data_IF_105131416727
#
_entry.id   IF_105131416727
#
_cell.length_a   1.000
_cell.length_b   1.000
_cell.length_c   1.000
_cell.angle_alpha   90.00
_cell.angle_beta   90.00
_cell.angle_gamma   90.00
#
_symmetry.space_group_name_H-M   'P 1'
#
loop_
_entity.id
_entity.type
_entity.pdbx_description
1 polymer ?
#
# COMPACT_ATOMS: atom_id res chain seq x y z
N UNK A 1 19.77 -2.44 7.61
CA UNK A 1 19.07 -1.07 7.48
C UNK A 1 19.17 -0.46 5.95
N UNK A 2 20.21 -0.77 4.88
CA UNK A 2 20.09 -0.45 3.60
C UNK A 2 18.87 -1.20 2.84
N UNK A 3 18.46 -2.43 2.80
CA UNK A 3 17.50 -3.31 2.76
C UNK A 3 16.08 -2.67 2.77
N UNK A 4 15.69 -2.20 4.08
CA UNK A 4 14.60 -1.58 4.67
C UNK A 4 14.58 -0.22 4.11
N UNK A 5 15.35 0.38 4.20
CA UNK A 5 15.81 1.94 3.26
C UNK A 5 14.91 1.29 1.80
N UNK A 6 15.70 0.94 1.36
CA UNK A 6 15.43 0.56 -0.08
C UNK A 6 14.26 -0.06 -0.38
N UNK A 7 13.67 -0.52 0.28
CA UNK A 7 12.12 -1.29 0.25
C UNK A 7 11.06 0.18 0.37
N UNK A 8 11.57 1.11 1.25
CA UNK A 8 10.84 1.66 2.23
C UNK A 8 10.18 2.89 1.13
N UNK A 9 11.98 3.58 0.55
CA UNK A 9 11.52 3.99 -1.12
C UNK A 9 10.94 3.67 -1.90
N UNK A 10 11.31 2.39 -2.63
CA UNK A 10 10.60 1.95 -3.50
C UNK A 10 8.96 1.93 -3.46
N UNK A 11 8.48 1.27 -2.17
CA UNK A 11 6.88 1.55 -2.12
C UNK A 11 6.41 2.59 -2.18
N UNK A 12 6.77 4.20 -1.12
CA UNK A 12 6.56 5.44 -1.38
C UNK A 12 6.70 5.67 -2.87
N UNK A 13 7.71 5.59 -3.62
CA UNK A 13 7.55 5.85 -4.95
C UNK A 13 6.69 5.00 -6.02
N UNK A 14 6.54 4.07 -5.69
CA UNK A 14 5.64 3.25 -6.73
C UNK A 14 4.25 3.51 -6.26
N UNK A 15 3.91 4.01 -4.98
CA UNK A 15 2.40 3.83 -4.51
C UNK A 15 2.04 5.34 -5.06
N UNK A 16 2.87 6.34 -4.72
CA UNK A 16 3.05 7.77 -4.58
C UNK A 16 2.52 8.07 -6.58
N UNK A 17 3.78 7.88 -7.44
CA UNK A 17 3.39 7.58 -8.67
C UNK A 17 2.15 6.96 -9.43
N UNK A 18 1.80 5.81 -8.97
CA UNK A 18 0.43 4.78 -9.33
C UNK A 18 -0.62 6.04 -8.93
N UNK A 19 -0.40 6.66 -7.44
CA UNK A 19 -1.82 7.44 -6.97
C UNK A 19 -1.81 8.39 -7.68
N UNK A 20 -0.87 9.03 -8.21
CA UNK A 20 -1.05 10.52 -8.92
C UNK A 20 -1.55 10.32 -10.19
N UNK A 21 -0.71 9.09 -10.89
CA UNK A 21 -1.34 9.48 -12.32
C UNK A 21 -2.86 8.60 -12.60
N UNK A 22 -2.94 8.18 -11.13
CA UNK A 22 -4.65 7.70 -11.74
C UNK A 22 -5.37 8.94 -10.62
N UNK A 23 -5.09 10.10 -10.18
CA UNK A 23 -5.76 11.30 -9.75
C UNK A 23 -5.73 12.31 -11.23
N UNK A 24 -4.75 12.21 -11.72
CA UNK A 24 -4.55 13.22 -12.56
C UNK A 24 -5.78 12.69 -14.20
N UNK A 25 -5.13 11.26 -14.33
CA UNK A 25 -5.72 10.49 -15.17
C UNK A 25 -7.06 9.95 -15.53
N UNK A 26 -7.26 9.64 -14.28
CA UNK A 26 -8.55 8.69 -14.41
C UNK A 26 -9.57 9.83 -13.29
N UNK A 27 -9.22 10.50 -12.31
CA UNK A 27 -10.33 11.32 -11.70
C UNK A 27 -9.94 12.57 -12.24
N UNK A 28 -9.41 13.08 -12.91
CA UNK A 28 -9.36 14.60 -13.67
C UNK A 28 -9.20 15.71 -13.05
N UNK A 29 -8.13 15.00 -11.92
CA UNK A 29 -7.96 16.05 -10.43
C UNK A 29 -6.55 17.31 -11.26
N UNK A 30 -6.83 18.52 -10.87
CA UNK A 30 -5.82 19.37 -11.30
C UNK A 30 -4.19 18.88 -10.68
N UNK A 31 -3.39 19.59 -11.29
CA UNK A 31 -1.82 19.27 -10.77
C UNK A 31 -1.86 19.66 -9.33
N UNK A 32 -2.51 20.76 -9.05
CA UNK A 32 -2.01 21.11 -7.43
C UNK A 32 -2.99 20.61 -6.63
N UNK A 33 -3.80 19.92 -7.03
CA UNK A 33 -5.01 19.36 -6.14
C UNK A 33 -4.24 17.84 -5.64
N UNK A 34 -3.54 17.41 -6.82
CA UNK A 34 -2.44 15.98 -6.52
C UNK A 34 -1.33 16.38 -5.91
N UNK A 35 -0.35 17.43 -5.87
CA UNK A 35 0.18 18.08 -5.12
C UNK A 35 -0.08 17.57 -3.81
N UNK A 36 -1.59 18.67 -3.27
CA UNK A 36 -1.66 18.88 -2.20
C UNK A 36 -2.11 17.02 -1.06
N UNK A 37 -3.07 16.41 -1.73
CA UNK A 37 -2.80 15.38 -1.59
C UNK A 37 -2.42 14.44 -1.34
N UNK A 38 -1.02 14.36 -2.16
CA UNK A 38 0.04 13.40 -1.81
C UNK A 38 0.98 14.13 -1.08
N UNK A 39 1.03 15.17 -0.46
CA UNK A 39 1.46 16.19 0.92
C UNK A 39 1.64 15.66 1.51
N UNK A 40 -0.53 15.31 1.94
CA UNK A 40 -0.74 14.87 3.06
C UNK A 40 -0.93 13.66 3.23
N UNK A 41 -1.08 12.21 2.63
CA UNK A 41 -0.59 11.38 2.36
C UNK A 41 0.41 10.66 2.85
N UNK A 42 1.48 11.48 2.30
CA UNK A 42 2.87 10.58 2.27
C UNK A 42 3.18 10.45 4.12
N UNK A 43 3.00 11.50 4.54
CA UNK A 43 3.29 11.75 6.08
C UNK A 43 2.43 10.26 7.02
N UNK A 44 1.05 10.09 6.19
CA UNK A 44 0.29 8.99 6.86
C UNK A 44 0.68 7.88 6.54
N UNK A 45 1.25 7.85 5.43
CA UNK A 45 2.24 6.38 4.92
C UNK A 45 3.19 6.01 5.71
N UNK A 46 4.01 7.12 6.33
CA UNK A 46 5.30 7.25 6.81
C UNK A 46 5.08 7.18 8.11
N UNK A 47 4.05 7.07 9.22
CA UNK A 47 3.10 7.06 10.36
C UNK A 47 2.53 5.11 10.13
N UNK A 48 1.99 5.18 9.20
CA UNK A 48 1.47 3.52 9.53
C UNK A 48 2.01 2.45 8.76
N UNK A 49 3.05 3.37 8.27
CA UNK A 49 4.33 1.92 7.83
C UNK A 49 4.65 0.95 9.14
N UNK A 50 4.75 1.69 10.23
CA UNK A 50 5.31 0.55 11.55
C UNK A 50 4.96 0.12 11.78
N UNK A 51 3.44 0.77 12.52
CA UNK A 51 2.50 -0.25 12.85
C UNK A 51 2.04 -1.53 11.77
N UNK A 52 1.77 -0.91 11.08
CA UNK A 52 1.53 -1.77 9.85
C UNK A 52 2.63 -3.32 9.74
N UNK A 53 4.47 -3.41 9.86
CA UNK A 53 5.15 -3.67 9.56
C UNK A 53 4.72 -4.91 11.02
N UNK A 54 4.35 -4.43 11.97
CA UNK A 54 4.62 -4.90 12.98
C UNK A 54 3.16 -5.93 13.35
N UNK A 55 1.93 -5.14 12.38
CA UNK A 55 0.75 -6.17 12.54
C UNK A 55 0.94 -7.37 11.41
N UNK A 56 1.65 -7.13 10.31
CA UNK A 56 2.10 -8.19 9.13
C UNK A 56 2.97 -9.33 9.71
N UNK A 57 4.08 -8.89 10.69
CA UNK A 57 4.93 -9.67 11.18
C UNK A 57 3.93 -10.74 12.53
N UNK A 58 2.94 -10.06 13.09
CA UNK A 58 2.12 -11.07 14.17
C UNK A 58 1.03 -11.79 13.32
N UNK A 59 0.76 -11.63 12.05
CA UNK A 59 0.25 -12.19 10.88
C UNK A 59 0.81 -13.23 10.69
N UNK A 60 2.10 -13.14 9.85
CA UNK A 60 2.96 -14.07 9.39
C UNK A 60 3.35 -15.47 10.41
N UNK A 61 3.62 -14.34 11.81
CA UNK A 61 3.76 -15.29 12.63
C UNK A 61 2.81 -16.35 13.22
N UNK A 62 1.73 -16.05 12.94
CA UNK A 62 0.26 -16.96 13.67
C UNK A 62 0.22 -18.27 12.26
N UNK A 63 0.37 -17.83 11.10
CA UNK A 63 0.37 -18.48 10.01
C UNK A 63 1.42 -19.40 9.16
N UNK A 64 2.38 -18.85 9.68
CA UNK A 64 3.85 -19.65 9.27
C UNK A 64 3.55 -19.89 7.90
N UNK A 65 3.71 -19.43 6.73
CA UNK A 65 3.13 -19.85 5.34
C UNK A 65 4.59 -20.55 4.70
N UNK A 66 4.57 -21.95 4.59
CA UNK A 66 5.30 -22.58 3.93
C UNK A 66 5.61 -22.47 2.41
N UNK A 67 4.54 -22.24 2.12
CA UNK A 67 5.06 -22.30 0.41
C UNK A 67 5.21 -20.99 -0.24
N UNK A 68 5.56 -20.34 -1.34
CA UNK A 68 5.59 -19.38 -1.89
C UNK A 68 4.51 -18.51 -1.84
N UNK A 69 3.27 -18.73 -2.79
CA UNK A 69 2.03 -18.78 -3.13
C UNK A 69 0.99 -18.01 -1.41
N UNK A 70 1.46 -19.16 -0.67
CA UNK A 70 0.56 -19.04 0.63
C UNK A 70 1.40 -17.69 1.31
N UNK A 71 2.53 -16.97 1.17
CA UNK A 71 2.91 -16.21 1.89
C UNK A 71 2.76 -14.54 0.70
N UNK A 72 2.24 -14.93 -0.20
CA UNK A 72 1.64 -14.00 -1.22
C UNK A 72 0.41 -13.30 -0.64
N UNK A 73 -0.65 -14.58 -0.41
CA UNK A 73 -1.56 -14.48 0.35
C UNK A 73 -2.06 -14.23 1.87
N UNK A 74 -1.01 -14.47 2.70
CA UNK A 74 -1.07 -13.50 3.68
C UNK A 74 -0.45 -12.37 3.77
N UNK A 75 0.77 -12.05 2.81
CA UNK A 75 0.58 -10.40 2.87
C UNK A 75 -0.68 -10.00 2.45
N UNK A 76 -1.44 -10.51 1.55
CA UNK A 76 -2.80 -9.19 1.01
C UNK A 76 -3.54 -9.66 2.45
N UNK A 77 -3.95 -10.37 2.84
CA UNK A 77 -4.39 -10.37 3.71
C UNK A 77 -4.23 -9.28 5.19
N UNK A 78 -2.94 -9.80 5.31
CA UNK A 78 -2.41 -8.56 6.59
C UNK A 78 -2.31 -7.30 6.22
N UNK A 79 -2.46 -7.00 4.55
CA UNK A 79 -2.40 -5.53 4.47
C UNK A 79 -4.00 -5.15 4.41
N UNK A 80 -4.93 -6.00 3.90
CA UNK A 80 -5.94 -5.92 3.40
C UNK A 80 -6.89 -5.70 5.21
N UNK A 81 -7.14 -6.33 5.98
CA UNK A 81 -7.12 -6.39 7.57
C UNK A 81 -6.46 -5.37 8.19
N UNK A 82 -5.06 -4.73 7.69
CA UNK A 82 -4.73 -3.46 8.58
C UNK A 82 -5.29 -2.36 7.84
N UNK A 83 -5.77 -2.03 6.50
CA UNK A 83 -5.38 -0.54 5.62
C UNK A 83 -6.60 -0.62 5.43
N UNK A 84 -7.96 -1.52 5.29
CA UNK A 84 -9.24 -1.31 4.82
C UNK A 84 -9.72 -0.63 6.23
N UNK A 85 -9.22 -1.23 7.20
CA UNK A 85 -10.18 -0.08 8.79
C UNK A 85 -9.80 1.12 8.81
N UNK A 86 -8.22 1.42 8.47
CA UNK A 86 -7.83 2.61 8.73
C UNK A 86 -8.96 3.78 7.42
N UNK A 87 -8.77 3.18 6.42
CA UNK A 87 -9.02 3.95 5.42
C UNK A 87 -10.63 4.08 5.63
N UNK A 88 -11.66 3.05 5.86
CA UNK A 88 -13.01 3.01 6.50
C UNK A 88 -13.23 4.50 7.38
N UNK A 89 -12.24 4.14 8.57
CA UNK A 89 -12.07 5.94 9.45
C UNK A 89 -11.85 6.43 8.94
N UNK A 90 -10.90 6.69 7.90
CA UNK A 90 -10.90 7.97 7.58
C UNK A 90 -11.74 8.52 6.62
N UNK A 91 -12.19 7.55 5.66
CA UNK A 91 -13.43 8.05 4.64
C UNK A 91 -14.67 8.63 6.31
N UNK A 92 -15.15 7.78 7.20
CA UNK A 92 -16.02 8.38 8.12
C UNK A 92 -15.64 9.59 8.56
N UNK A 93 -14.47 9.75 9.11
CA UNK A 93 -14.07 11.22 9.82
C UNK A 93 -14.23 12.49 8.40
N UNK A 94 -13.86 12.42 7.39
CA UNK A 94 -14.56 12.94 6.03
C UNK A 94 -15.90 12.92 5.58
N UNK A 95 -16.54 11.79 6.17
CA UNK A 95 -18.38 12.42 6.27
C UNK A 95 -18.57 11.59 5.04
N UNK A 96 -18.13 10.80 4.50
CA UNK A 96 -18.50 10.03 3.46
C UNK A 96 -19.65 9.24 4.22
N UNK A 97 -20.78 8.53 3.42
CA UNK A 97 -21.82 7.93 3.29
C UNK A 97 -21.53 6.37 3.90
N UNK A 98 -22.28 5.59 4.45
CA UNK A 98 -21.50 4.07 4.54
C UNK A 98 -21.89 2.98 3.18
N UNK A 99 -22.67 3.62 2.64
CA UNK A 99 -22.93 2.95 1.36
C UNK A 99 -21.58 3.25 0.10
N UNK A 100 -20.95 4.62 0.31
CA UNK A 100 -19.70 5.05 -0.60
C UNK A 100 -18.57 4.32 0.18
N UNK A 101 -18.08 4.56 1.52
CA UNK A 101 -17.51 3.47 2.29
C UNK A 101 -17.21 1.87 1.43
N UNK A 102 -18.45 1.91 1.85
CA UNK A 102 -18.36 0.17 1.21
C UNK A 102 -17.92 0.05 -0.68
N UNK A 103 -18.05 0.78 -1.28
CA UNK A 103 -18.02 0.65 -2.54
C UNK A 103 -16.14 0.83 -2.33
N UNK A 104 -15.87 2.20 -1.79
CA UNK A 104 -14.52 2.52 -2.05
C UNK A 104 -13.88 1.27 -1.35
N UNK A 105 -14.28 0.53 -0.36
CA UNK A 105 -12.82 -0.49 0.51
C UNK A 105 -13.19 -2.00 -0.61
N UNK A 106 -14.00 -1.98 -1.46
CA UNK A 106 -14.29 -2.96 -2.43
C UNK A 106 -13.58 -2.64 -3.53
N UNK A 107 -13.30 -1.26 -4.36
CA UNK A 107 -12.73 -0.87 -5.11
C UNK A 107 -11.26 -0.86 -4.85
N UNK A 108 -10.90 -0.79 -3.41
CA UNK A 108 -9.45 -0.42 -2.78
C UNK A 108 -8.82 -2.01 -2.68
N UNK A 109 -9.50 -2.95 -2.53
CA UNK A 109 -9.09 -4.35 -2.42
C UNK A 109 -9.00 -5.08 -3.46
N UNK A 110 -9.71 -4.92 -5.03
CA UNK A 110 -9.61 -4.91 -6.09
C UNK A 110 -8.15 -4.42 -6.89
N UNK A 111 -7.89 -3.27 -6.62
CA UNK A 111 -6.41 -2.53 -6.91
C UNK A 111 -5.86 -3.21 -6.31
N UNK A 112 -5.71 -3.60 -4.75
CA UNK A 112 -4.58 -3.75 -4.45
C UNK A 112 -3.99 -5.58 -5.19
N UNK A 113 -5.32 -6.26 -5.28
CA UNK A 113 -4.45 -7.53 -5.52
C UNK A 113 -4.19 -7.40 -7.06
N UNK A 114 -4.62 -6.58 -7.91
CA UNK A 114 -4.60 -5.85 -9.18
C UNK A 114 -3.01 -5.45 -9.52
N UNK A 115 -2.28 -4.33 -7.92
CA UNK A 115 -1.45 -3.99 -8.41
C UNK A 115 -0.48 -4.94 -7.66
N UNK A 116 -0.42 -5.82 -6.93
CA UNK A 116 0.51 -6.64 -6.04
C UNK A 116 1.56 -7.51 -6.54
N UNK A 117 1.19 -7.68 -7.75
CA UNK A 117 1.86 -8.33 -9.17
C UNK A 117 2.67 -6.80 -9.85
N UNK A 118 2.31 -6.01 -10.38
CA UNK A 118 3.43 -5.08 -10.59
C UNK A 118 4.14 -4.13 -9.73
N UNK A 119 3.84 -4.06 -8.66
CA UNK A 119 4.68 -3.62 -7.26
C UNK A 119 5.77 -4.67 -6.86
N UNK A 120 5.52 -5.89 -6.84
CA UNK A 120 6.33 -7.08 -6.94
C UNK A 120 7.81 -6.77 -7.76
N UNK A 121 7.63 -7.01 -9.31
CA UNK A 121 8.30 -6.48 -10.32
C UNK A 121 9.40 -4.90 -10.00
N UNK A 122 8.56 -4.36 -9.61
CA UNK A 122 9.30 -3.13 -9.56
C UNK A 122 10.31 -3.33 -8.08
N UNK A 123 9.65 -3.70 -7.13
CA UNK A 123 10.39 -3.72 -6.13
C UNK A 123 12.18 -4.84 -6.25
N UNK A 124 11.98 -6.03 -6.78
CA UNK A 124 12.84 -6.96 -7.29
C UNK A 124 13.45 -6.02 -8.23
N UNK A 125 13.36 -5.14 -9.31
CA UNK A 125 14.07 -4.80 -10.05
C UNK A 125 14.81 -3.36 -9.29
N UNK A 126 14.34 -2.72 -9.00
CA UNK A 126 15.23 -1.46 -7.24
C UNK A 126 15.97 -2.27 -6.68
N UNK A 127 15.89 -3.42 -5.92
CA UNK A 127 16.70 -4.41 -5.31
C UNK A 127 17.73 -4.93 -5.83
N UNK A 128 17.46 -5.21 -7.20
CA UNK A 128 18.58 -5.65 -8.05
C UNK A 128 19.60 -4.63 -8.59
N UNK A 129 18.98 -3.00 -8.98
CA UNK A 129 19.56 -2.73 -9.17
C UNK A 129 20.43 -1.75 -7.89
N UNK A 130 19.79 -1.21 -6.91
CA UNK A 130 20.90 -1.24 -5.45
C UNK A 130 21.74 -2.09 -4.81
N UNK A 131 21.54 -3.65 -5.64
CA UNK A 131 22.78 -4.49 -5.25
C UNK A 131 22.41 -4.98 -3.94
N UNK A 132 20.93 -5.13 -3.59
CA UNK A 132 20.68 -5.40 -2.03
C UNK A 132 19.57 -6.63 -2.66
N UNK A 133 19.98 -7.77 -2.03
CA UNK A 133 19.16 -9.17 -1.66
C UNK A 133 18.12 -9.32 -0.03
N UNK A 134 17.02 -9.19 -0.20
CA UNK A 134 16.37 -10.45 0.93
C UNK A 134 17.10 -11.86 0.93
N UNK A 135 17.38 -11.62 1.71
CA UNK A 135 17.82 -13.53 2.50
C UNK A 135 17.45 -14.21 2.19
#
# INVERSE_FOLDING_TARGET
>A
MRLALVDTLATILFFTTAAALTELFVAGMEPREVLITRSLMIPVMIATGRPYGAWRDVIFAKTQPRAGWAKTVVDACAFLSFQLPVYAVTLAVAGADGQEILTLLGATAVLMVLLSRPFGLFLEMIRTVARVRAR
#
